data_IF_795088723414
#
_entry.id   IF_795088723414
#
_cell.length_a   1.000
_cell.length_b   1.000
_cell.length_c   1.000
_cell.angle_alpha   90.00
_cell.angle_beta   90.00
_cell.angle_gamma   90.00
#
_symmetry.space_group_name_H-M   'P 1'
#
loop_
_entity.id
_entity.type
_entity.pdbx_description
1 polymer ?
#
# COMPACT_ATOMS: atom_id res chain seq x y z
N UNK A 1 4.07 -10.35 2.71
CA UNK A 1 4.08 -9.28 3.65
C UNK A 1 4.48 -8.10 3.03
N UNK A 2 4.19 -7.01 2.95
CA UNK A 2 3.71 -5.85 2.24
C UNK A 2 4.84 -4.39 3.53
N UNK A 3 5.95 -3.99 3.23
CA UNK A 3 6.04 -3.07 4.05
C UNK A 3 6.27 -1.84 3.05
N UNK A 4 6.06 -0.37 3.52
CA UNK A 4 6.18 0.98 2.44
C UNK A 4 7.51 1.69 3.13
N UNK A 5 8.45 1.78 1.70
CA UNK A 5 9.78 2.35 1.86
C UNK A 5 10.17 3.27 2.34
N UNK A 6 10.51 4.00 3.01
CA UNK A 6 10.82 5.27 3.53
C UNK A 6 9.79 6.19 4.23
N UNK A 7 8.72 5.70 4.48
CA UNK A 7 7.80 6.00 5.45
C UNK A 7 7.47 7.47 6.36
N UNK A 8 8.35 6.71 7.32
CA UNK A 8 9.28 7.95 8.39
C UNK A 8 9.25 8.82 7.38
N UNK A 9 10.40 8.96 6.55
CA UNK A 9 10.48 10.25 5.48
C UNK A 9 9.35 11.18 4.99
N UNK A 10 8.36 10.33 4.93
CA UNK A 10 7.01 10.86 4.42
C UNK A 10 6.74 11.55 5.73
N UNK A 11 6.09 11.12 6.56
CA UNK A 11 6.10 11.92 8.36
C UNK A 11 7.05 12.57 8.61
N UNK A 12 8.14 13.00 8.38
CA UNK A 12 9.23 13.63 8.55
C UNK A 12 9.24 15.37 7.79
N UNK A 13 8.90 14.87 6.30
CA UNK A 13 7.95 15.77 5.56
C UNK A 13 6.84 16.38 5.18
N UNK A 14 5.77 16.06 5.71
CA UNK A 14 4.60 16.34 5.19
C UNK A 14 3.66 16.19 6.64
N UNK A 15 4.31 15.70 7.73
CA UNK A 15 3.71 15.40 9.14
C UNK A 15 2.71 14.02 8.98
N UNK A 16 2.16 13.81 10.07
CA UNK A 16 1.34 12.72 10.38
C UNK A 16 0.48 12.69 8.93
N UNK A 17 -0.51 13.84 9.10
CA UNK A 17 -1.61 14.00 7.96
C UNK A 17 -1.34 13.66 6.69
N UNK A 18 -0.09 13.79 6.35
CA UNK A 18 0.65 13.11 4.88
C UNK A 18 0.58 12.13 4.73
N UNK A 19 1.66 11.25 5.83
CA UNK A 19 1.75 9.65 6.38
C UNK A 19 0.23 9.02 5.97
N UNK A 20 -0.79 9.58 7.05
CA UNK A 20 -1.92 9.00 6.81
C UNK A 20 -2.82 9.11 5.32
N UNK A 21 -2.94 9.93 5.03
CA UNK A 21 -3.30 9.86 3.48
C UNK A 21 -2.22 8.73 2.45
N UNK A 22 -1.17 9.13 2.52
CA UNK A 22 0.07 7.71 1.94
C UNK A 22 -1.04 6.36 2.50
N UNK A 23 -0.87 6.09 3.74
CA UNK A 23 -1.28 4.63 3.78
C UNK A 23 -2.60 3.90 3.75
N UNK A 24 -3.80 5.31 3.17
CA UNK A 24 -5.10 5.23 2.79
C UNK A 24 -5.35 4.84 1.71
N UNK A 25 -4.13 5.61 0.73
CA UNK A 25 -4.02 5.49 -0.82
C UNK A 25 -3.58 3.92 -1.12
N UNK A 26 -2.38 3.75 -0.37
CA UNK A 26 -1.88 2.77 -0.57
C UNK A 26 -2.74 0.88 -0.27
N UNK A 27 -3.42 1.00 1.08
CA UNK A 27 -4.18 0.35 1.03
C UNK A 27 -5.49 0.26 0.34
N UNK A 28 -5.79 1.46 -0.24
CA UNK A 28 -6.76 1.31 -1.48
C UNK A 28 -6.71 0.88 -2.43
N UNK A 29 -5.51 1.16 -3.04
CA UNK A 29 -4.59 0.42 -4.45
C UNK A 29 -4.25 -1.54 -4.41
N UNK A 30 -3.68 -1.28 -2.87
CA UNK A 30 -3.11 -2.64 -2.45
C UNK A 30 -4.79 -3.65 -2.72
N UNK A 31 -5.56 -3.38 -2.15
CA UNK A 31 -7.53 -3.75 -1.99
C UNK A 31 -7.89 -3.96 -3.72
N UNK A 32 -7.48 -2.57 -4.57
CA UNK A 32 -7.99 -3.32 -5.86
C UNK A 32 -7.07 -4.02 -6.64
N UNK A 33 -5.64 -3.92 -6.37
CA UNK A 33 -5.18 -5.25 -7.39
C UNK A 33 -5.30 -6.06 -6.70
N UNK A 34 -5.47 -6.45 -5.56
CA UNK A 34 -6.09 -8.13 -5.00
C UNK A 34 -7.23 -8.62 -5.65
N UNK A 35 -8.22 -7.34 -5.37
CA UNK A 35 -9.52 -8.12 -5.68
C UNK A 35 -10.20 -8.62 -4.89
N UNK A 36 -11.02 -9.81 -5.71
CA UNK A 36 -11.82 -10.36 -4.82
C UNK A 36 -11.16 -12.30 -4.53
N UNK A 37 -9.87 -12.19 -5.02
CA UNK A 37 -8.99 -13.67 -4.72
C UNK A 37 -8.53 -13.10 -3.33
N UNK A 38 -8.71 -12.57 -2.58
CA UNK A 38 -7.90 -12.32 -1.36
C UNK A 38 -8.10 -10.97 -0.13
N UNK A 39 -7.83 -10.51 1.04
CA UNK A 39 -7.98 -9.82 1.81
C UNK A 39 -6.71 -9.21 2.12
N UNK A 40 -6.46 -7.52 2.27
CA UNK A 40 -5.81 -7.28 2.82
C UNK A 40 -5.68 -6.22 4.46
N UNK A 41 -5.03 -6.67 4.78
CA UNK A 41 -5.05 -5.98 6.25
C UNK A 41 -3.80 -5.42 6.83
N UNK A 42 -3.69 -4.12 7.73
CA UNK A 42 -2.61 -3.39 8.39
C UNK A 42 -2.02 -4.14 9.22
N UNK A 43 -0.80 -4.38 9.60
CA UNK A 43 -0.39 -5.49 10.85
C UNK A 43 0.07 -4.28 11.53
N UNK A 44 0.76 -3.44 11.46
CA UNK A 44 1.29 -2.62 12.38
C UNK A 44 1.48 -1.18 11.90
N UNK A 45 2.46 0.24 11.83
CA UNK A 45 2.77 1.23 11.67
C UNK A 45 2.29 1.35 9.96
N UNK A 46 3.72 0.80 9.41
CA UNK A 46 3.76 0.59 7.98
C UNK A 46 3.35 -0.43 7.23
N UNK A 47 3.15 -1.56 7.81
CA UNK A 47 3.00 -2.74 7.34
C UNK A 47 2.05 -3.36 7.29
N UNK A 48 1.97 -3.80 5.93
CA UNK A 48 0.72 -4.84 5.81
C UNK A 48 0.38 -6.21 4.74
N UNK A 49 -0.54 -7.24 5.20
CA UNK A 49 -0.19 -8.32 4.71
C UNK A 49 -1.23 -8.48 3.81
N UNK A 50 -1.23 -9.43 2.91
CA UNK A 50 -2.04 -10.09 1.65
C UNK A 50 -2.22 -11.20 2.05
N UNK A 51 -3.54 -11.91 2.34
CA UNK A 51 -3.83 -13.07 2.26
C UNK A 51 -5.14 -13.31 1.36
N UNK A 52 -4.54 -14.17 0.22
CA UNK A 52 -5.27 -14.75 -0.61
C UNK A 52 -4.93 -15.90 -0.93
N UNK A 53 -6.09 -16.68 -1.69
CA UNK A 53 -6.53 -17.64 -2.16
C UNK A 53 -5.98 -17.88 -3.33
N UNK A 54 -4.85 -18.66 -3.96
CA UNK A 54 -4.36 -19.06 -4.99
C UNK A 54 -4.14 -20.67 -5.36
N UNK A 55 -4.27 -20.65 -6.34
CA UNK A 55 -3.78 -22.37 -6.86
C UNK A 55 -2.13 -22.88 -6.89
N UNK A 56 -1.27 -21.83 -6.50
CA UNK A 56 -0.20 -22.13 -6.75
C UNK A 56 1.04 -21.33 -6.12
N UNK A 57 1.66 -21.62 -5.60
CA UNK A 57 3.02 -20.55 -5.43
C UNK A 57 3.46 -19.73 -6.79
N UNK A 58 3.48 -20.16 -7.70
CA UNK A 58 3.66 -19.15 -8.88
C UNK A 58 3.00 -18.40 -8.90
N UNK A 59 1.40 -18.72 -8.56
CA UNK A 59 -0.25 -17.53 -8.84
C UNK A 59 0.53 -16.40 -7.48
N UNK A 60 0.83 -17.25 -6.25
CA UNK A 60 0.82 -16.06 -5.59
C UNK A 60 1.74 -15.22 -5.61
N UNK A 61 3.50 -15.66 -6.44
CA UNK A 61 4.25 -15.05 -6.66
C UNK A 61 3.76 -13.87 -7.70
N UNK A 62 3.18 -14.30 -8.90
CA UNK A 62 3.04 -13.33 -9.43
C UNK A 62 1.93 -12.68 -9.06
N UNK A 63 0.85 -12.46 -8.17
CA UNK A 63 0.14 -11.76 -7.46
C UNK A 63 0.71 -10.41 -6.86
N UNK A 64 2.03 -11.15 -6.15
CA UNK A 64 3.01 -10.11 -5.46
C UNK A 64 3.77 -9.68 -6.49
N UNK A 65 4.06 -9.21 -7.30
CA UNK A 65 4.56 -9.28 -8.59
C UNK A 65 3.62 -7.77 -8.95
N UNK A 66 3.12 -8.60 -9.01
CA UNK A 66 1.47 -7.26 -9.62
C UNK A 66 1.69 -5.90 -8.98
N UNK A 67 0.99 -6.50 -7.30
CA UNK A 67 0.93 -5.20 -6.71
C UNK A 67 1.94 -4.60 -6.43
N UNK A 68 2.92 -5.25 -6.27
CA UNK A 68 4.82 -4.00 -6.11
C UNK A 68 5.02 -3.29 -7.12
N UNK A 69 4.57 -3.53 -8.50
CA UNK A 69 4.52 -3.17 -9.76
C UNK A 69 3.10 -2.20 -10.03
N UNK A 70 2.26 -2.36 -9.60
CA UNK A 70 1.03 -1.58 -9.46
C UNK A 70 1.29 -0.34 -8.33
N UNK A 71 1.49 -0.42 -7.08
CA UNK A 71 1.93 0.32 -6.20
C UNK A 71 3.36 1.69 -6.97
N UNK A 72 4.01 0.74 -7.39
CA UNK A 72 5.54 1.50 -7.85
C UNK A 72 4.46 2.40 -9.07
N UNK A 73 3.97 1.89 -9.99
CA UNK A 73 3.43 2.66 -11.24
C UNK A 73 2.57 3.80 -11.01
N UNK A 74 2.21 4.20 -9.45
CA UNK A 74 1.35 5.23 -9.28
C UNK A 74 1.16 6.21 -8.28
N UNK A 75 1.84 7.03 -8.60
CA UNK A 75 1.90 8.32 -7.32
C UNK A 75 0.86 8.27 -6.76
N UNK A 76 1.21 8.52 -5.03
CA UNK A 76 -0.10 9.04 -4.18
C UNK A 76 0.09 10.20 -4.33
N UNK A 77 -1.15 10.69 -4.83
CA UNK A 77 -2.03 12.22 -4.45
C UNK A 77 -1.99 13.01 -3.27
N UNK A 78 -1.13 13.56 -2.87
CA UNK A 78 -1.00 14.34 -1.81
C UNK A 78 -1.54 15.66 -1.57
N UNK A 79 -2.88 16.18 -1.12
CA UNK A 79 -3.28 17.33 -1.30
C UNK A 79 -2.55 18.08 -0.20
N UNK A 80 -1.47 19.16 -0.99
CA UNK A 80 -1.01 20.26 -0.20
C UNK A 80 -2.28 20.79 0.63
N UNK A 81 -2.49 20.46 2.05
CA UNK A 81 -3.18 21.44 2.61
C UNK A 81 -2.52 22.93 3.28
N UNK A 82 -3.15 24.01 1.71
CA UNK A 82 -2.64 25.46 2.50
C UNK A 82 -2.95 25.92 3.45
N UNK A 83 -2.23 25.86 5.18
CA UNK A 83 -2.46 25.96 5.95
C UNK A 83 -2.25 28.09 5.64
N UNK A 84 -3.37 28.72 5.65
CA UNK A 84 -3.55 29.91 5.65
C UNK A 84 -3.06 30.43 7.08
#
# INVERSE_FOLDING_TARGET
>A
MLDIDGFKRVNDALGHEGGDCVLTQFAQQVRQLVGEQGMVARIGGEEFAVAAVVDSAQQGYLLAEKIRHGVESQPFGLARTRST
#
